data_IF_387968614678
#
_entry.id   IF_387968614678
#
_cell.length_a   1.000
_cell.length_b   1.000
_cell.length_c   1.000
_cell.angle_alpha   90.00
_cell.angle_beta   90.00
_cell.angle_gamma   90.00
#
_symmetry.space_group_name_H-M   'P 1'
#
loop_
_entity.id
_entity.type
_entity.pdbx_description
1 polymer ?
#
# COMPACT_ATOMS: atom_id res chain seq x y z
N UNK A 1 21.59 7.29 -3.69
CA UNK A 1 20.93 6.59 -3.91
C UNK A 1 20.20 7.43 -5.12
N UNK A 2 20.14 7.45 -6.40
CA UNK A 2 19.60 8.55 -7.41
C UNK A 2 18.82 8.36 -7.53
N UNK A 3 17.27 9.14 -7.57
CA UNK A 3 16.67 8.98 -7.77
C UNK A 3 15.55 9.80 -9.08
N UNK A 4 15.41 9.12 -10.26
CA UNK A 4 15.18 9.98 -11.26
C UNK A 4 13.02 9.33 -10.94
N UNK A 5 12.47 10.66 -11.18
CA UNK A 5 10.91 11.00 -11.00
C UNK A 5 10.32 10.72 -12.49
N UNK A 6 9.23 10.40 -12.56
CA UNK A 6 7.98 10.74 -13.80
C UNK A 6 6.68 11.23 -12.95
N UNK A 7 6.28 11.82 -13.19
CA UNK A 7 5.30 12.34 -12.63
C UNK A 7 4.15 13.41 -13.43
N UNK A 8 2.59 12.78 -12.54
CA UNK A 8 1.75 14.24 -14.19
C UNK A 8 0.66 14.20 -12.39
N UNK A 9 -0.13 15.35 -12.65
CA UNK A 9 -1.35 15.97 -12.09
C UNK A 9 -0.54 15.99 -10.01
N UNK A 10 -1.68 16.09 -9.86
CA UNK A 10 -1.59 16.55 -8.43
C UNK A 10 -1.17 15.01 -7.51
N UNK A 11 -1.88 13.97 -7.67
CA UNK A 11 -0.91 13.16 -6.94
C UNK A 11 0.64 12.74 -6.79
N UNK A 12 1.18 13.01 -8.11
CA UNK A 12 2.66 13.37 -8.17
C UNK A 12 3.19 14.07 -7.33
N UNK A 13 2.33 15.49 -7.57
CA UNK A 13 2.81 16.59 -6.84
C UNK A 13 3.34 16.41 -5.32
N UNK A 14 2.11 16.01 -4.86
CA UNK A 14 2.35 15.92 -3.55
C UNK A 14 2.63 15.04 -2.55
N UNK A 15 3.18 13.95 -3.19
CA UNK A 15 4.08 12.23 -3.23
C UNK A 15 5.30 12.92 -3.38
N UNK A 16 5.76 13.73 -4.25
CA UNK A 16 7.45 14.57 -4.35
C UNK A 16 7.69 15.94 -3.14
N UNK A 17 6.55 15.99 -2.95
CA UNK A 17 6.87 17.44 -2.12
C UNK A 17 7.34 16.79 -0.90
N UNK A 18 5.83 15.52 -0.26
CA UNK A 18 6.09 15.11 1.02
C UNK A 18 7.40 13.71 0.99
N UNK A 19 7.84 13.27 0.30
CA UNK A 19 9.09 12.65 0.24
C UNK A 19 10.61 13.77 0.19
N UNK A 20 10.26 14.75 -0.85
CA UNK A 20 11.28 15.93 -0.40
C UNK A 20 11.56 16.29 0.86
N UNK A 21 10.57 16.83 1.34
CA UNK A 21 10.64 16.93 2.92
C UNK A 21 11.28 16.30 4.19
N UNK A 22 11.06 15.23 3.67
CA UNK A 22 11.41 14.02 4.67
C UNK A 22 12.51 13.14 3.67
N UNK A 23 13.68 13.79 3.67
CA UNK A 23 14.85 13.54 3.51
C UNK A 23 15.08 12.78 2.20
N UNK A 24 14.46 12.77 1.14
CA UNK A 24 15.15 12.23 0.18
C UNK A 24 15.21 13.47 -1.41
N UNK A 25 14.88 14.95 -0.96
CA UNK A 25 15.89 16.41 -2.08
C UNK A 25 16.99 15.83 -1.74
N UNK A 26 18.16 15.48 -1.78
CA UNK A 26 19.16 15.59 -2.32
C UNK A 26 19.49 14.00 -2.98
N UNK A 27 18.78 13.27 -2.83
CA UNK A 27 18.49 11.78 -3.60
C UNK A 27 17.78 12.13 -5.34
N UNK A 28 16.78 13.25 -4.97
CA UNK A 28 16.45 13.34 -6.44
C UNK A 28 17.42 14.11 -7.56
N UNK A 29 17.87 13.25 -8.59
CA UNK A 29 18.36 13.41 -9.71
C UNK A 29 17.57 14.86 -10.47
N UNK A 30 16.66 14.33 -10.45
CA UNK A 30 15.57 15.12 -12.02
C UNK A 30 14.17 14.40 -11.96
N UNK A 31 13.19 15.33 -12.18
CA UNK A 31 11.71 15.13 -12.41
C UNK A 31 11.27 15.65 -13.76
N UNK A 32 10.34 14.75 -14.23
CA UNK A 32 10.04 14.91 -15.95
C UNK A 32 8.74 15.00 -15.48
N UNK A 33 7.93 15.87 -15.64
CA UNK A 33 6.51 16.06 -15.70
C UNK A 33 5.56 16.01 -16.93
N UNK A 34 4.96 14.74 -16.71
CA UNK A 34 4.42 14.24 -18.19
C UNK A 34 2.88 15.24 -18.21
N UNK A 35 2.63 15.55 -19.68
CA UNK A 35 1.49 16.23 -19.54
C UNK A 35 0.64 14.98 -19.79
N UNK A 36 -0.33 15.85 -18.37
CA UNK A 36 -1.39 15.23 -17.94
C UNK A 36 -3.02 14.89 -18.76
N UNK A 37 -3.07 16.32 -19.82
CA UNK A 37 -4.03 15.86 -20.65
C UNK A 37 -3.96 14.77 -21.91
N UNK A 38 -3.26 14.06 -21.54
CA UNK A 38 -2.82 12.90 -23.00
C UNK A 38 -4.37 12.21 -23.36
N UNK A 39 -4.57 11.61 -24.31
CA UNK A 39 -5.23 10.56 -24.77
C UNK A 39 -4.99 9.15 -24.09
N UNK A 40 -6.03 8.41 -23.72
CA UNK A 40 -5.76 6.92 -23.25
C UNK A 40 -4.76 6.28 -24.57
N UNK A 41 -5.01 6.05 -25.61
CA UNK A 41 -4.17 5.76 -26.52
C UNK A 41 -2.99 6.48 -27.15
N UNK A 42 -2.09 5.80 -27.27
CA UNK A 42 -0.63 7.06 -27.59
C UNK A 42 0.01 6.13 -28.72
N UNK A 43 0.12 6.17 -30.19
CA UNK A 43 0.55 5.57 -31.18
C UNK A 43 2.35 5.74 -30.97
N UNK A 44 2.41 6.51 -30.65
CA UNK A 44 4.16 6.94 -30.23
C UNK A 44 4.77 7.37 -29.12
N UNK A 45 4.29 6.34 -28.24
CA UNK A 45 5.20 6.88 -26.49
C UNK A 45 6.26 7.21 -26.55
N UNK A 46 7.36 7.00 -27.57
CA UNK A 46 8.86 8.18 -27.60
C UNK A 46 9.13 9.62 -27.79
N UNK A 47 8.00 9.73 -28.25
CA UNK A 47 8.26 11.67 -28.09
C UNK A 47 8.06 11.86 -26.53
N UNK A 48 7.59 11.34 -25.74
CA UNK A 48 7.74 11.68 -24.01
C UNK A 48 8.40 11.72 -23.51
N UNK A 49 9.51 10.85 -23.88
CA UNK A 49 10.88 10.26 -23.16
C UNK A 49 11.72 11.32 -23.17
N UNK A 50 11.87 11.77 -22.27
CA UNK A 50 13.05 12.95 -22.01
C UNK A 50 14.42 12.91 -22.62
N UNK A 51 15.39 13.46 -23.54
CA UNK A 51 16.20 13.49 -24.44
C UNK A 51 17.49 13.60 -23.57
N UNK A 52 17.60 14.43 -22.08
CA UNK A 52 18.54 14.36 -21.20
C UNK A 52 17.88 13.62 -19.81
N UNK A 53 18.68 12.49 -20.07
CA UNK A 53 18.34 11.50 -18.27
C UNK A 53 19.55 11.42 -18.01
N UNK A 54 19.61 12.09 -16.14
CA UNK A 54 20.58 11.60 -15.91
C UNK A 54 20.95 10.32 -15.36
N UNK A 55 22.12 9.81 -14.74
CA UNK A 55 21.69 8.01 -14.62
C UNK A 55 21.39 8.21 -13.17
N UNK A 56 20.51 7.07 -13.02
CA UNK A 56 19.36 6.69 -11.91
C UNK A 56 19.55 5.31 -11.04
N UNK A 57 19.53 5.10 -9.92
CA UNK A 57 19.94 3.91 -9.02
C UNK A 57 18.14 3.46 -9.38
N UNK A 58 17.22 3.63 -9.07
CA UNK A 58 15.76 4.24 -8.99
C UNK A 58 14.93 5.18 -9.66
N UNK A 59 13.75 4.25 -10.14
CA UNK A 59 12.85 5.21 -11.44
C UNK A 59 11.56 5.11 -10.62
N UNK A 60 11.38 6.13 -10.41
CA UNK A 60 9.85 6.26 -9.54
C UNK A 60 8.63 7.29 -10.53
N UNK A 61 7.65 6.02 -10.92
CA UNK A 61 6.91 6.78 -11.59
C UNK A 61 5.52 6.60 -11.07
N UNK A 62 4.72 8.51 -10.98
CA UNK A 62 4.10 8.42 -10.52
C UNK A 62 3.05 9.53 -11.05
N UNK A 63 1.35 8.31 -10.81
CA UNK A 63 0.40 9.37 -11.49
C UNK A 63 -0.09 9.50 -12.72
N UNK A 64 0.86 8.58 -13.19
CA UNK A 64 0.50 8.73 -14.91
C UNK A 64 -0.44 7.56 -15.41
N UNK A 65 -1.10 7.65 -16.29
CA UNK A 65 -2.82 7.00 -16.40
C UNK A 65 -2.57 6.77 -18.06
N UNK A 66 -3.27 5.18 -17.80
CA UNK A 66 -3.15 4.70 -19.45
C UNK A 66 -1.80 4.88 -20.19
N UNK A 67 -1.66 4.41 -21.45
CA UNK A 67 -0.82 4.05 -22.52
C UNK A 67 0.64 4.85 -21.98
N UNK A 68 0.79 5.92 -21.73
CA UNK A 68 1.81 6.72 -20.98
C UNK A 68 2.72 6.30 -20.56
N UNK A 69 2.41 4.88 -19.62
CA UNK A 69 3.17 4.50 -18.62
C UNK A 69 3.99 3.54 -19.50
N UNK A 70 3.94 3.51 -20.90
CA UNK A 70 4.68 2.66 -21.80
C UNK A 70 6.19 3.65 -21.87
N UNK A 71 6.20 4.68 -21.37
CA UNK A 71 7.63 5.72 -21.21
C UNK A 71 8.20 4.79 -19.99
N UNK A 72 8.08 3.89 -19.56
CA UNK A 72 8.71 3.63 -17.85
C UNK A 72 9.79 2.53 -18.35
N UNK A 73 9.47 1.21 -19.27
CA UNK A 73 10.75 1.09 -19.74
C UNK A 73 11.56 2.01 -20.79
N UNK A 74 11.55 2.62 -21.46
CA UNK A 74 12.88 3.40 -21.97
C UNK A 74 13.49 4.61 -21.08
N UNK A 75 12.52 4.80 -20.28
CA UNK A 75 13.44 5.87 -19.31
C UNK A 75 14.05 5.31 -17.92
N UNK A 76 13.93 3.97 -17.57
CA UNK A 76 14.66 3.14 -17.33
C UNK A 76 15.93 2.95 -17.62
N UNK A 77 15.75 2.18 -19.27
CA UNK A 77 16.52 1.62 -20.21
C UNK A 77 17.59 3.20 -20.30
N UNK A 78 17.72 4.46 -20.53
CA UNK A 78 18.18 5.42 -20.82
C UNK A 78 18.93 6.06 -19.56
N UNK A 79 18.26 5.90 -18.51
CA UNK A 79 18.84 6.29 -17.00
C UNK A 79 19.88 5.11 -16.35
N UNK A 80 19.51 3.90 -17.01
CA UNK A 80 20.38 2.27 -16.64
C UNK A 80 19.39 1.77 -15.26
N UNK A 81 18.78 2.60 -14.39
CA UNK A 81 18.12 2.44 -13.67
C UNK A 81 17.25 0.98 -13.73
N UNK A 82 17.85 0.23 -12.75
CA UNK A 82 17.27 -1.27 -12.83
C UNK A 82 16.42 -1.44 -11.41
N UNK A 83 15.57 -0.42 -10.74
CA UNK A 83 14.79 -0.86 -9.66
C UNK A 83 13.52 0.38 -9.93
N UNK A 84 12.61 0.29 -10.08
CA UNK A 84 11.33 0.89 -10.63
C UNK A 84 9.93 0.89 -9.34
N UNK A 85 9.80 1.94 -9.16
CA UNK A 85 8.33 1.58 -8.27
C UNK A 85 7.16 2.39 -8.92
N UNK A 86 6.37 2.11 -9.14
CA UNK A 86 5.05 2.51 -10.26
C UNK A 86 3.82 2.17 -9.21
N UNK A 87 3.29 3.04 -8.12
CA UNK A 87 2.07 3.02 -7.67
C UNK A 87 0.80 2.86 -8.30
N UNK A 88 -0.01 2.58 -8.27
CA UNK A 88 -1.31 2.39 -8.20
C UNK A 88 -2.00 2.97 -7.53
N UNK A 89 -2.97 4.43 -7.45
CA UNK A 89 -3.65 5.16 -6.99
C UNK A 89 -5.24 4.44 -7.32
N UNK A 90 -5.22 4.64 -8.35
CA UNK A 90 -6.58 4.41 -9.39
C UNK A 90 -6.69 2.78 -9.88
N UNK A 91 -7.84 2.03 -10.14
CA UNK A 91 -7.76 0.72 -10.69
C UNK A 91 -7.24 1.26 -12.17
N UNK A 92 -8.00 2.07 -12.82
CA UNK A 92 -7.82 2.52 -14.58
C UNK A 92 -6.55 2.70 -15.01
N UNK A 93 -5.46 3.29 -13.96
CA UNK A 93 -4.34 3.98 -13.92
C UNK A 93 -3.85 3.03 -14.76
N UNK A 94 -3.25 1.95 -14.23
CA UNK A 94 -2.47 0.74 -15.09
C UNK A 94 -2.91 -1.10 -14.96
N UNK A 95 -4.23 -0.97 -16.07
CA UNK A 95 -4.55 -2.51 -15.67
C UNK A 95 -3.67 -3.35 -15.91
N UNK A 96 -3.98 -4.68 -15.26
CA UNK A 96 -3.27 -5.69 -15.23
C UNK A 96 -2.08 -6.50 -16.49
N UNK A 97 -2.78 -5.62 -17.70
CA UNK A 97 -2.62 -6.18 -18.85
C UNK A 97 -1.05 -5.29 -19.45
N UNK A 98 -1.45 -4.03 -18.66
CA UNK A 98 -0.64 -3.07 -18.93
C UNK A 98 0.99 -3.02 -18.14
N UNK A 99 0.72 -3.44 -17.06
CA UNK A 99 1.27 -3.97 -16.01
C UNK A 99 2.61 -5.05 -16.86
N UNK A 100 1.99 -5.98 -17.22
CA UNK A 100 2.57 -6.94 -17.82
C UNK A 100 3.81 -6.73 -18.82
N UNK A 101 3.18 -5.54 -19.71
CA UNK A 101 3.31 -5.11 -20.99
C UNK A 101 5.11 -4.51 -20.23
N UNK A 102 4.80 -3.17 -19.64
CA UNK A 102 5.95 -2.71 -18.94
C UNK A 102 7.11 -3.49 -18.33
N UNK A 103 6.33 -4.45 -17.92
CA UNK A 103 7.30 -5.55 -16.92
C UNK A 103 8.19 -6.35 -18.44
N UNK A 104 7.45 -6.86 -19.11
CA UNK A 104 8.25 -7.64 -20.36
C UNK A 104 9.24 -6.38 -21.10
N UNK A 105 8.90 -5.31 -21.17
CA UNK A 105 9.76 -4.33 -22.18
C UNK A 105 10.79 -3.69 -21.36
N UNK A 106 10.50 -3.98 -19.54
CA UNK A 106 11.55 -3.26 -19.10
C UNK A 106 12.77 -4.32 -18.52
N UNK A 107 12.49 -5.49 -19.06
CA UNK A 107 13.80 -7.28 -19.23
C UNK A 107 14.41 -6.82 -18.11
N UNK A 108 15.62 -6.34 -17.50
CA UNK A 108 16.45 -6.32 -16.67
C UNK A 108 16.09 -5.67 -15.38
N UNK A 109 15.18 -4.80 -15.29
CA UNK A 109 15.20 -4.18 -14.45
C UNK A 109 13.39 -4.54 -13.37
N UNK A 110 13.92 -4.60 -12.23
CA UNK A 110 12.83 -5.22 -11.26
C UNK A 110 11.83 -3.77 -11.09
N UNK A 111 10.65 -4.23 -11.19
CA UNK A 111 9.57 -3.65 -11.41
C UNK A 111 8.36 -3.49 -10.12
N UNK A 112 8.14 -3.05 -9.25
CA UNK A 112 7.10 -3.49 -8.24
C UNK A 112 5.27 -2.53 -8.59
N UNK A 113 4.35 -2.70 -8.39
CA UNK A 113 3.32 -2.38 -8.95
C UNK A 113 2.80 -2.04 -7.01
N UNK A 114 3.19 -0.94 -6.30
CA UNK A 114 2.46 -1.34 -4.89
C UNK A 114 0.54 -0.35 -4.53
N UNK A 115 0.27 -1.37 -4.86
CA UNK A 115 -1.51 -1.09 -4.55
C UNK A 115 -2.24 -1.11 -3.25
N UNK A 116 -2.32 0.50 -2.67
CA UNK A 116 -1.70 1.32 -3.24
C UNK A 116 -0.42 1.70 -2.77
N UNK A 117 0.28 2.60 -2.81
CA UNK A 117 1.86 3.35 -2.91
C UNK A 117 1.89 3.15 -1.31
N UNK A 118 1.54 3.34 -0.26
CA UNK A 118 1.49 2.97 1.48
C UNK A 118 1.27 1.00 1.41
N UNK A 119 1.44 0.54 0.89
CA UNK A 119 0.93 -1.05 0.58
C UNK A 119 2.65 -1.50 0.31
N UNK A 120 3.63 -0.36 -0.16
CA UNK A 120 4.81 -1.24 -0.66
C UNK A 120 5.25 -1.30 0.51
N UNK A 121 5.84 -2.88 0.11
CA UNK A 121 6.97 -3.48 1.35
C UNK A 121 8.68 -3.82 0.68
N UNK A 122 9.64 -4.51 1.53
CA UNK A 122 10.95 -4.81 0.93
C UNK A 122 10.38 -6.44 -0.01
N UNK A 123 11.30 -6.38 -1.23
CA UNK A 123 11.07 -7.38 -2.05
C UNK A 123 12.73 -7.53 -2.26
N UNK A 124 13.69 -7.39 -2.05
CA UNK A 124 14.79 -7.84 -2.10
C UNK A 124 15.86 -6.87 -2.56
N UNK A 125 15.03 -6.07 -3.19
CA UNK A 125 16.22 -5.04 -4.58
C UNK A 125 16.58 -3.81 -3.53
N UNK A 126 17.69 -3.91 -3.80
CA UNK A 126 18.88 -2.97 -2.87
C UNK A 126 18.35 -1.56 -3.06
N UNK A 127 17.69 -0.71 -4.02
CA UNK A 127 17.29 0.58 -3.89
C UNK A 127 15.57 0.89 -3.77
N UNK A 128 14.60 -0.37 -3.87
CA UNK A 128 13.06 -0.23 -3.68
C UNK A 128 13.65 -0.52 -1.95
N UNK A 129 14.09 -1.62 -1.36
CA UNK A 129 14.26 -1.74 -0.64
C UNK A 129 14.99 -0.33 0.85
N UNK A 130 15.96 0.25 0.02
CA UNK A 130 16.10 1.50 0.27
C UNK A 130 15.86 2.62 0.59
N UNK A 131 14.05 2.90 -0.29
CA UNK A 131 13.16 3.48 -0.65
C UNK A 131 12.08 3.15 1.02
N UNK A 132 11.69 1.87 0.98
CA UNK A 132 11.01 1.53 1.69
C UNK A 132 11.60 1.46 3.11
N UNK A 133 12.74 1.85 3.54
CA UNK A 133 13.07 2.10 4.53
C UNK A 133 12.55 3.55 5.45
N UNK A 134 12.44 4.23 4.31
CA UNK A 134 11.81 5.95 4.64
C UNK A 134 9.76 5.79 4.62
N UNK A 135 9.53 4.97 3.65
CA UNK A 135 7.91 5.19 2.82
C UNK A 135 7.48 3.94 1.97
N UNK A 136 6.63 3.45 2.55
CA UNK A 136 5.75 2.51 2.25
C UNK A 136 4.71 2.44 3.48
N UNK A 137 4.31 0.80 3.61
CA UNK A 137 3.25 0.67 4.31
C UNK A 137 3.78 1.06 5.84
N UNK A 138 2.93 1.53 6.62
CA UNK A 138 3.39 2.33 8.01
C UNK A 138 3.96 1.31 9.05
N UNK A 139 4.39 1.60 9.70
CA UNK A 139 5.26 1.65 10.62
C UNK A 139 5.75 2.51 11.93
N UNK A 140 5.04 2.44 13.10
CA UNK A 140 4.96 3.38 13.99
C UNK A 140 5.98 2.79 15.74
N UNK A 141 6.15 3.34 16.40
CA UNK A 141 6.48 3.54 17.39
C UNK A 141 5.11 4.43 18.58
N UNK A 142 4.86 3.69 19.47
CA UNK A 142 3.74 4.62 19.94
C UNK A 142 3.94 4.34 21.55
N UNK A 143 4.13 5.61 22.06
CA UNK A 143 3.98 5.47 24.11
C UNK A 143 2.82 5.50 24.32
N UNK A 144 2.74 5.24 25.29
CA UNK A 144 1.25 5.11 25.75
C UNK A 144 1.14 4.56 27.08
N UNK A 145 0.38 5.72 27.81
CA UNK A 145 -0.31 4.63 29.42
C UNK A 145 -1.49 4.40 28.79
N UNK A 146 -2.64 4.84 29.57
CA UNK A 146 -4.25 4.60 29.07
C UNK A 146 -4.17 5.52 27.85
N UNK A 147 -3.25 6.83 27.61
CA UNK A 147 -3.46 7.77 26.37
C UNK A 147 -2.21 7.65 26.26
N UNK A 148 -2.32 7.78 24.46
CA UNK A 148 -1.37 7.83 23.75
C UNK A 148 -0.59 9.47 23.89
N UNK A 149 1.06 8.86 23.99
CA UNK A 149 1.59 10.45 24.92
C UNK A 149 2.59 10.98 23.57
N UNK A 150 2.89 9.91 22.72
CA UNK A 150 3.53 9.85 21.54
C UNK A 150 3.72 8.76 20.39
N UNK A 151 3.80 9.25 19.20
CA UNK A 151 3.62 8.28 18.07
C UNK A 151 5.12 9.01 17.11
N UNK A 152 5.99 8.07 16.59
CA UNK A 152 6.80 7.90 16.13
C UNK A 152 6.39 7.69 14.51
N UNK A 153 6.99 8.10 14.09
CA UNK A 153 6.72 7.31 12.09
C UNK A 153 7.91 6.85 12.21
N UNK A 154 8.40 5.49 11.71
CA UNK A 154 9.80 5.10 11.29
C UNK A 154 9.64 4.35 10.62
N UNK A 155 8.38 4.60 9.23
CA UNK A 155 8.34 4.14 7.92
C UNK A 155 7.05 5.00 7.61
N UNK A 156 6.67 5.73 6.53
CA UNK A 156 5.18 6.75 6.68
C UNK A 156 4.69 6.33 5.12
N UNK A 157 3.29 6.48 5.16
CA UNK A 157 2.80 6.76 3.56
C UNK A 157 3.72 7.68 2.65
N UNK A 158 3.93 7.37 1.26
CA UNK A 158 5.00 8.34 0.60
C UNK A 158 3.80 9.70 0.43
N UNK A 159 2.75 9.64 0.51
CA UNK A 159 1.73 11.00 0.24
C UNK A 159 1.62 11.54 1.70
N UNK A 160 2.30 11.27 3.06
CA UNK A 160 1.98 11.86 4.18
C UNK A 160 1.00 11.40 5.06
N UNK A 161 -0.09 11.03 4.92
CA UNK A 161 -1.37 10.50 5.52
C UNK A 161 -0.82 9.40 7.08
N UNK A 162 0.58 8.57 6.82
CA UNK A 162 0.63 8.45 7.82
C UNK A 162 1.37 9.46 9.37
N UNK A 163 2.21 10.52 8.85
CA UNK A 163 2.19 11.49 9.52
C UNK A 163 1.24 12.11 10.30
N UNK A 164 0.29 12.74 9.06
CA UNK A 164 -0.89 13.48 9.60
C UNK A 164 -1.57 12.63 10.54
N UNK A 165 -1.86 11.51 10.46
CA UNK A 165 -2.60 10.45 11.53
C UNK A 165 -1.79 9.91 12.54
N UNK A 166 -0.39 10.11 12.73
CA UNK A 166 0.47 10.16 13.93
C UNK A 166 0.16 11.21 14.88
N UNK A 167 0.54 12.57 14.38
CA UNK A 167 0.21 13.94 15.06
C UNK A 167 -1.58 14.05 15.77
N UNK A 168 -2.16 13.64 15.27
CA UNK A 168 -3.35 13.21 15.63
C UNK A 168 -3.72 12.45 16.82
N UNK A 169 -3.38 11.28 16.97
CA UNK A 169 -3.08 10.09 17.41
C UNK A 169 -3.06 11.01 18.83
N UNK A 170 -2.28 11.88 19.26
CA UNK A 170 -1.98 12.15 20.39
C UNK A 170 -3.12 12.47 21.73
N UNK A 171 -2.86 12.36 22.90
CA UNK A 171 -3.99 11.70 24.11
C UNK A 171 -5.30 11.41 23.39
N UNK A 172 -5.12 10.57 22.47
CA UNK A 172 -6.19 9.47 22.38
C UNK A 172 -6.00 8.61 23.30
N UNK A 173 -7.36 7.74 23.78
CA UNK A 173 -7.30 6.69 24.52
C UNK A 173 -7.04 5.16 23.68
N UNK A 174 -6.15 4.80 24.30
CA UNK A 174 -5.26 3.42 23.79
C UNK A 174 -6.36 2.55 22.98
N UNK A 175 -7.36 2.42 23.65
CA UNK A 175 -8.63 1.22 23.52
C UNK A 175 -9.85 1.93 21.98
N UNK A 176 -9.22 3.19 22.08
CA UNK A 176 -9.91 4.00 20.89
C UNK A 176 -8.99 4.31 19.40
N UNK A 177 -7.43 4.28 19.62
CA UNK A 177 -6.66 4.51 18.78
C UNK A 177 -6.81 3.77 17.41
N UNK A 178 -7.37 2.47 17.10
CA UNK A 178 -7.62 1.89 16.16
C UNK A 178 -9.10 2.41 15.00
N UNK A 179 -9.83 3.08 16.11
CA UNK A 179 -10.85 3.53 15.13
C UNK A 179 -10.59 5.20 14.77
N UNK A 180 -9.72 5.84 16.04
CA UNK A 180 -9.65 7.21 15.39
C UNK A 180 -8.53 7.22 14.42
N UNK A 181 -7.45 6.76 14.49
CA UNK A 181 -6.48 6.13 12.76
C UNK A 181 -6.94 5.68 11.74
N UNK A 182 -8.25 4.99 11.49
CA UNK A 182 -9.24 4.94 11.02
C UNK A 182 -9.79 6.02 10.21
N UNK A 183 -10.58 6.70 11.43
CA UNK A 183 -11.27 8.67 11.02
C UNK A 183 -10.56 9.53 10.87
N UNK A 184 -9.19 9.37 11.33
CA UNK A 184 -8.48 10.01 11.34
C UNK A 184 -7.97 10.41 9.95
N UNK A 185 -7.55 8.94 9.35
CA UNK A 185 -7.40 8.68 7.86
C UNK A 185 -8.48 9.27 6.94
N UNK A 186 -9.44 8.62 7.68
CA UNK A 186 -10.66 9.63 6.12
C UNK A 186 -11.07 11.27 6.48
N UNK A 187 -10.26 11.69 6.64
CA UNK A 187 -10.32 12.86 6.85
C UNK A 187 -8.75 13.75 6.65
N UNK A 188 -7.94 12.91 6.02
CA UNK A 188 -6.78 13.26 5.12
C UNK A 188 -7.84 13.23 3.51
N UNK A 189 -6.94 14.79 2.53
CA UNK A 189 -7.27 14.17 1.62
C UNK A 189 -7.19 13.12 0.82
N UNK A 190 -7.10 11.90 1.24
CA UNK A 190 -6.04 10.65 0.41
C UNK A 190 -6.62 11.12 -1.23
N UNK A 191 -5.90 10.72 -2.09
CA UNK A 191 -6.25 10.48 -4.05
C UNK A 191 -6.33 9.28 -3.86
N UNK A 192 -6.00 8.30 -2.99
CA UNK A 192 -6.16 6.69 -3.55
C UNK A 192 -8.09 6.81 -3.84
N UNK A 193 -8.33 5.85 -5.43
CA UNK A 193 -9.47 5.87 -5.80
C UNK A 193 -10.78 5.31 -4.62
N UNK A 194 -11.79 5.67 -5.06
CA UNK A 194 -13.02 4.74 -3.81
C UNK A 194 -13.89 3.90 -5.21
N UNK A 195 -13.44 3.67 -6.50
CA UNK A 195 -13.37 2.83 -7.49
C UNK A 195 -12.79 1.09 -6.79
N UNK A 196 -13.98 -0.11 -6.69
CA UNK A 196 -13.56 -0.94 -6.23
C UNK A 196 -12.58 -1.64 -7.41
N UNK A 197 -11.64 -1.89 -6.58
CA UNK A 197 -10.22 -2.64 -7.29
C UNK A 197 -10.83 -4.38 -7.81
N UNK A 198 -10.56 -4.24 -9.02
CA UNK A 198 -11.40 -5.83 -9.58
C UNK A 198 -10.26 -6.73 -9.41
N UNK A 199 -8.86 -7.05 -8.66
CA UNK A 199 -7.88 -7.51 -8.16
C UNK A 199 -8.12 -7.55 -6.74
N UNK A 200 -8.46 -6.56 -5.74
CA UNK A 200 -8.59 -6.52 -4.61
C UNK A 200 -9.74 -6.86 -3.74
N UNK A 201 -10.85 -6.52 -4.85
CA UNK A 201 -12.60 -6.46 -4.31
C UNK A 201 -12.87 -5.38 -3.20
N UNK A 202 -11.94 -4.36 -3.00
CA UNK A 202 -12.38 -2.96 -2.40
C UNK A 202 -11.64 -1.81 -2.64
N UNK A 203 -12.06 -1.19 -2.35
CA UNK A 203 -11.43 0.51 -2.39
C UNK A 203 -10.17 0.19 -2.61
N UNK A 204 -9.14 0.69 -2.90
CA UNK A 204 -7.86 1.63 -2.63
C UNK A 204 -7.57 2.50 -1.84
N UNK A 205 -8.31 3.23 -1.59
CA UNK A 205 -8.50 3.87 -0.18
C UNK A 205 -8.81 3.34 0.63
N UNK A 206 -9.76 2.45 0.86
CA UNK A 206 -9.95 1.17 2.77
C UNK A 206 -8.37 0.01 2.94
N UNK A 207 -7.69 0.14 1.65
CA UNK A 207 -6.67 -0.83 2.14
C UNK A 207 -5.63 0.23 2.47
N UNK A 208 -5.56 1.59 2.25
CA UNK A 208 -4.83 2.61 3.06
C UNK A 208 -4.88 2.76 4.57
N UNK A 209 -6.38 2.61 4.54
CA UNK A 209 -6.91 3.15 5.80
C UNK A 209 -6.76 1.61 6.52
N UNK A 210 -6.67 0.71 6.10
CA UNK A 210 -6.49 -1.04 6.66
C UNK A 210 -4.96 -0.84 7.14
N UNK A 211 -3.97 -0.13 6.54
CA UNK A 211 -2.72 -0.28 6.32
C UNK A 211 -2.53 0.47 7.40
N UNK A 212 -2.71 1.38 7.92
CA UNK A 212 -2.83 2.53 9.04
C UNK A 212 -3.17 2.12 10.46
N UNK A 213 -4.24 1.41 10.31
CA UNK A 213 -4.92 0.69 11.43
C UNK A 213 -3.97 -0.17 11.53
N UNK A 214 -3.18 -1.37 11.06
CA UNK A 214 -2.58 -2.07 10.96
C UNK A 214 -1.40 -1.62 11.78
N UNK A 215 -0.63 -0.58 11.56
CA UNK A 215 0.82 -0.12 11.99
C UNK A 215 0.09 0.19 13.77
N UNK A 216 -0.93 0.84 14.13
CA UNK A 216 -1.39 1.26 15.19
C UNK A 216 -1.65 -0.15 16.24
N UNK A 217 -2.58 -1.00 15.60
CA UNK A 217 -2.66 -2.06 16.10
C UNK A 217 -1.56 -2.93 16.63
N UNK A 218 -0.36 -3.25 15.61
CA UNK A 218 1.30 -3.87 15.84
C UNK A 218 1.54 -3.39 17.21
N UNK A 219 1.78 -2.53 16.74
CA UNK A 219 2.81 -1.29 17.97
C UNK A 219 1.96 -1.12 19.15
N UNK A 220 0.08 -1.35 19.52
CA UNK A 220 -0.54 -1.28 21.23
C UNK A 220 -1.04 -2.99 21.40
N UNK A 221 -0.59 -3.55 20.57
CA UNK A 221 -0.63 -5.33 20.51
C UNK A 221 -1.97 -5.41 20.64
N UNK A 222 -2.97 -4.80 20.45
CA UNK A 222 -4.41 -5.48 20.68
C UNK A 222 -5.23 -4.48 19.36
N UNK A 223 -6.13 -5.34 19.20
CA UNK A 223 -7.49 -4.68 18.25
C UNK A 223 -8.56 -4.63 18.82
N UNK A 224 -9.27 -3.19 18.36
CA UNK A 224 -10.21 -3.32 18.98
C UNK A 224 -11.37 -3.65 18.71
N UNK A 225 -11.13 -4.28 17.46
CA UNK A 225 -12.17 -5.33 16.26
C UNK A 225 -11.17 -5.92 15.31
N UNK A 226 -11.29 -7.51 15.25
CA UNK A 226 -11.31 -8.44 14.34
C UNK A 226 -12.24 -9.27 14.00
N UNK A 227 -12.31 -9.82 12.77
CA UNK A 227 -12.95 -11.11 12.31
C UNK A 227 -12.47 -12.23 13.66
N UNK A 228 -12.81 -13.23 13.47
CA UNK A 228 -12.08 -14.48 14.37
C UNK A 228 -13.17 -15.59 13.93
N UNK A 229 -12.16 -17.09 14.21
CA UNK A 229 -13.04 -18.11 13.17
C UNK A 229 -13.12 -18.79 14.56
N UNK A 230 -14.72 -19.57 14.69
CA UNK A 230 -15.05 -20.46 15.37
C UNK A 230 -14.08 -22.08 15.08
N UNK A 231 -13.20 -22.47 15.26
CA UNK A 231 -12.36 -23.54 14.45
C UNK A 231 -13.64 -25.05 15.28
N UNK A 232 -14.53 -24.99 15.72
CA UNK A 232 -15.24 -25.86 15.55
C UNK A 232 -16.36 -26.11 14.62
N UNK A 233 -16.54 -25.08 14.07
CA UNK A 233 -17.56 -24.58 12.65
C UNK A 233 -16.89 -24.64 11.47
N UNK A 234 -15.39 -24.09 11.98
CA UNK A 234 -14.79 -23.87 10.54
C UNK A 234 -14.18 -25.54 10.01
N UNK A 235 -14.65 -25.85 8.96
CA UNK A 235 -14.54 -27.19 8.68
C UNK A 235 -13.06 -26.84 7.82
N UNK A 236 -13.08 -26.29 7.03
CA UNK A 236 -11.44 -26.51 6.66
C UNK A 236 -11.14 -27.36 5.74
N UNK A 237 -10.12 -27.00 4.95
CA UNK A 237 -9.68 -28.24 4.07
C UNK A 237 -10.59 -29.26 2.34
N UNK A 238 -10.53 -30.09 2.23
CA UNK A 238 -11.36 -30.42 1.00
C UNK A 238 -12.47 -30.09 0.95
N UNK A 239 -13.27 -29.82 2.39
CA UNK A 239 -15.00 -29.47 2.35
C UNK A 239 -14.93 -27.83 2.12
N UNK A 240 -14.08 -27.26 2.08
CA UNK A 240 -14.00 -25.85 2.03
C UNK A 240 -13.98 -25.14 0.80
N UNK A 241 -13.99 -24.11 0.56
CA UNK A 241 -13.89 -23.36 -0.32
C UNK A 241 -12.62 -22.19 -0.32
N UNK A 242 -12.55 -21.86 0.85
CA UNK A 242 -11.64 -20.86 0.97
C UNK A 242 -11.97 -19.48 1.01
N UNK A 243 -13.69 -19.28 0.37
CA UNK A 243 -14.12 -18.38 0.09
C UNK A 243 -13.46 -17.12 0.81
N UNK A 244 -13.15 -16.95 2.19
CA UNK A 244 -13.06 -16.49 3.03
C UNK A 244 -12.03 -15.60 3.07
N UNK A 245 -10.67 -15.93 2.19
CA UNK A 245 -9.35 -16.06 1.90
C UNK A 245 -9.59 -15.06 0.68
N UNK A 246 -10.79 -15.26 -0.10
CA UNK A 246 -10.52 -15.36 -1.49
C UNK A 246 -10.90 -13.65 -1.29
N UNK A 247 -12.07 -13.43 -0.90
CA UNK A 247 -12.35 -12.32 -0.45
C UNK A 247 -12.20 -11.64 0.37
N UNK A 248 -10.76 -12.00 1.15
CA UNK A 248 -9.53 -10.65 1.92
C UNK A 248 -9.61 -9.63 1.26
N UNK A 249 -9.73 -8.24 1.02
CA UNK A 249 -8.81 -6.81 0.72
C UNK A 249 -7.81 -7.21 0.78
N UNK A 250 -6.67 -8.28 2.13
CA UNK A 250 -5.39 -7.95 2.46
C UNK A 250 -4.77 -9.15 1.75
N UNK A 251 -5.58 -10.19 1.77
CA UNK A 251 -5.00 -11.66 1.34
C UNK A 251 -4.35 -12.51 2.65
N UNK A 252 -3.10 -13.07 1.82
CA UNK A 252 -2.33 -13.67 2.70
C UNK A 252 -1.68 -13.08 4.05
N UNK A 253 -1.46 -11.70 4.26
CA UNK A 253 -1.22 -11.42 5.48
C UNK A 253 -1.95 -11.42 6.24
N UNK A 254 -3.90 -11.54 5.91
CA UNK A 254 -4.85 -11.62 7.38
C UNK A 254 -5.39 -12.80 7.42
N UNK A 255 -5.30 -13.42 6.20
CA UNK A 255 -6.10 -14.81 6.21
C UNK A 255 -5.46 -16.36 6.35
N UNK A 256 -5.04 -16.83 7.17
CA UNK A 256 -3.28 -17.98 7.01
C UNK A 256 -4.49 -19.13 6.91
N UNK A 257 -4.37 -20.19 6.02
CA UNK A 257 -4.52 -21.91 6.09
C UNK A 257 -3.92 -22.40 7.09
N UNK A 258 -3.96 -23.05 7.60
CA UNK A 258 -3.75 -23.98 8.56
C UNK A 258 -3.27 -25.10 8.01
N UNK A 259 -2.15 -25.83 8.46
CA UNK A 259 -2.06 -27.08 8.15
C UNK A 259 -3.15 -28.20 8.13
N UNK A 260 -3.78 -28.04 9.01
CA UNK A 260 -4.96 -28.47 8.85
C UNK A 260 -6.31 -28.64 8.41
N UNK A 261 -5.64 -27.36 7.15
CA UNK A 261 -6.63 -26.93 6.68
C UNK A 261 -8.11 -25.81 7.20
N UNK A 262 -7.47 -25.78 8.34
CA UNK A 262 -8.41 -24.40 8.50
C UNK A 262 -7.99 -23.45 8.20
N UNK A 263 -8.85 -22.00 8.94
CA UNK A 263 -8.33 -20.71 8.14
C UNK A 263 -8.66 -19.94 10.02
N UNK A 264 -7.21 -19.61 10.02
CA UNK A 264 -6.97 -18.71 11.28
C UNK A 264 -7.04 -17.11 10.44
N UNK A 265 -7.23 -15.92 11.08
CA UNK A 265 -7.22 -14.55 10.75
C UNK A 265 -6.31 -13.85 11.58
N UNK A 266 -5.33 -13.33 11.35
CA UNK A 266 -4.58 -11.92 11.91
C UNK A 266 -5.00 -10.94 12.89
N UNK A 267 -5.47 -10.63 13.52
CA UNK A 267 -6.13 -9.55 14.15
C UNK A 267 -4.99 -8.36 13.95
N UNK A 268 -4.34 -8.45 13.69
CA UNK A 268 -3.07 -7.22 13.14
C UNK A 268 -3.66 -6.72 12.23
N UNK A 269 -3.63 -7.48 10.93
CA UNK A 269 -4.01 -6.99 9.66
C UNK A 269 -5.58 -6.93 9.35
N UNK A 270 -6.15 -7.80 9.97
CA UNK A 270 -8.07 -7.61 9.89
C UNK A 270 -8.27 -5.86 10.02
N UNK A 271 -9.09 -5.20 8.91
CA UNK A 271 -9.29 -4.09 8.49
C UNK A 271 -11.06 -4.12 8.92
N UNK A 272 -11.24 -5.18 9.75
CA UNK A 272 -12.40 -5.38 10.19
C UNK A 272 -14.36 -4.74 9.13
N UNK A 273 -13.83 -4.95 7.55
CA UNK A 273 -14.49 -4.91 6.75
C UNK A 273 -16.00 -6.15 6.73
N UNK A 274 -15.71 -7.26 7.50
CA UNK A 274 -16.90 -8.05 7.56
C UNK A 274 -17.27 -8.83 6.06
N UNK A 275 -16.33 -8.55 5.11
CA UNK A 275 -16.27 -9.41 4.22
C UNK A 275 -16.82 -10.99 4.06
N UNK A 276 -15.62 -11.56 5.16
CA UNK A 276 -15.02 -13.29 5.18
C UNK A 276 -16.37 -13.63 5.71
N UNK A 277 -16.94 -12.71 7.21
CA UNK A 277 -18.24 -12.86 7.79
C UNK A 277 -19.47 -13.58 6.86
N UNK A 278 -19.92 -12.16 5.87
CA UNK A 278 -21.30 -12.39 5.45
C UNK A 278 -21.27 -13.90 3.85
N UNK A 279 -19.54 -13.77 3.68
CA UNK A 279 -19.58 -15.01 2.84
C UNK A 279 -19.29 -16.35 3.37
N UNK A 280 -18.92 -16.72 4.30
CA UNK A 280 -18.87 -17.54 5.18
C UNK A 280 -20.32 -18.31 5.25
N UNK A 281 -20.54 -19.84 4.52
CA UNK A 281 -21.55 -20.55 4.39
C UNK A 281 -21.60 -21.10 5.92
N UNK A 282 -20.81 -21.08 6.74
CA UNK A 282 -20.68 -21.91 7.97
C UNK A 282 -21.08 -21.30 9.06
N UNK A 283 -20.78 -20.04 8.46
CA UNK A 283 -21.17 -18.75 9.96
C UNK A 283 -19.82 -18.78 10.66
N UNK A 284 -19.21 -19.46 10.22
CA UNK A 284 -17.64 -19.70 11.19
C UNK A 284 -16.87 -18.86 11.46
N UNK A 285 -17.58 -17.49 11.27
CA UNK A 285 -16.56 -16.43 11.13
C UNK A 285 -17.67 -15.01 11.98
N UNK A 286 -16.90 -14.67 13.11
CA UNK A 286 -17.58 -13.46 13.32
C UNK A 286 -16.96 -12.38 14.07
N UNK A 287 -17.39 -11.00 14.32
CA UNK A 287 -16.62 -9.82 14.86
C UNK A 287 -16.41 -9.99 15.81
N UNK A 288 -15.37 -9.68 16.59
CA UNK A 288 -15.19 -9.77 18.23
C UNK A 288 -14.54 -8.16 18.39
N UNK A 289 -15.01 -7.97 19.79
CA UNK A 289 -14.32 -6.63 19.96
C UNK A 289 -12.93 -7.16 20.49
N UNK A 290 -12.07 -5.96 21.59
CA UNK A 290 -10.77 -6.19 22.08
C UNK A 290 -10.37 -7.66 22.43
N UNK A 291 -9.59 -7.68 21.28
CA UNK A 291 -8.94 -8.78 20.63
C UNK A 291 -7.26 -8.87 21.27
N UNK A 292 -6.64 -9.82 21.74
CA UNK A 292 -5.57 -9.55 22.66
C UNK A 292 -4.76 -9.88 21.39
N UNK A 293 -3.55 -9.47 20.72
CA UNK A 293 -2.70 -9.67 19.89
C UNK A 293 -1.47 -10.67 20.14
N UNK A 294 -1.00 -11.20 19.62
CA UNK A 294 0.02 -12.36 20.23
C UNK A 294 1.29 -11.15 19.44
N UNK A 295 2.11 -10.58 20.49
CA UNK A 295 3.12 -9.84 20.02
C UNK A 295 4.14 -11.30 19.07
N UNK A 296 4.25 -10.91 17.76
CA UNK A 296 5.52 -11.56 16.95
C UNK A 296 6.70 -11.47 17.70
N UNK A 297 7.36 -12.37 18.01
CA UNK A 297 8.59 -12.55 18.45
C UNK A 297 9.34 -11.88 17.41
#
# INVERSE_FOLDING_TARGET
>A
MNIFILTSGKYGSRIINHISKMGLASSIIGIYEVPGDLPEFIDDVSRYVPDNLPEADLVLSIGLYGDINMVIPFVACKTGAKSIIVPIHDPKQIPAGLQMEIESEARDARIVFPKPFCSLEPVGDKYIDKFVESFGKPELEIKADDLIRHVEVKRGAPCGSTLFVAEKLKNVPVAEAEFEAGGRYHNYPCLASMDIDPQIGDTLLHVAGYRIKEAVKRELGFAAKSAVVCEEICQGGDNCSHICYEVCPIGDETVKIKENGKVEIDANSCGHCSICVQKCPLEAITIKNNVNLKRSE
#
